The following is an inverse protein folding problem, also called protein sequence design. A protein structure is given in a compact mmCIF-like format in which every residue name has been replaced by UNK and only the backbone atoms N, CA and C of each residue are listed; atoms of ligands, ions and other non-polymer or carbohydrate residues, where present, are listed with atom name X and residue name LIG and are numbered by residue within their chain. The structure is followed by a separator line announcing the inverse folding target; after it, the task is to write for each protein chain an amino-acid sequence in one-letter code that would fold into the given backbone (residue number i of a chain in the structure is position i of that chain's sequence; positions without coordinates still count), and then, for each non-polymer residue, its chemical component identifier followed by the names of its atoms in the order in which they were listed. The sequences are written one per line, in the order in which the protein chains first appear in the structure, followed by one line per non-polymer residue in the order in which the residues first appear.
data_IF_793808410679
#
_entry.id   IF_793808410679
#
_cell.length_a   1.000
_cell.length_b   1.000
_cell.length_c   1.000
_cell.angle_alpha   90.00
_cell.angle_beta   90.00
_cell.angle_gamma   90.00
#
_symmetry.space_group_name_H-M   'P 1'
#
loop_
_entity.id
_entity.type
_entity.pdbx_description
1 polymer ?
#
# COMPACT_ATOMS: atom_id res chain seq x y z
N UNK A 1 7.01 59.25 15.51
CA UNK A 1 8.55 58.11 15.33
C UNK A 1 7.75 57.01 16.48
N UNK A 2 7.60 55.42 15.83
CA UNK A 2 7.58 54.66 16.30
C UNK A 2 8.91 53.47 16.73
N UNK A 3 8.77 53.15 17.79
CA UNK A 3 9.81 51.88 17.90
C UNK A 3 9.46 50.98 19.64
N UNK A 4 8.51 50.29 19.48
CA UNK A 4 8.73 49.36 20.42
C UNK A 4 9.02 47.96 20.25
N UNK A 5 9.87 47.75 20.49
CA UNK A 5 10.67 46.34 20.06
C UNK A 5 9.76 45.39 21.71
N UNK A 6 8.88 44.73 21.71
CA UNK A 6 8.00 43.39 22.33
C UNK A 6 8.66 41.77 21.53
N UNK A 7 10.07 41.73 21.99
CA UNK A 7 10.27 40.11 21.74
C UNK A 7 9.01 39.01 21.83
N UNK A 8 8.49 38.37 21.14
CA UNK A 8 7.74 38.17 20.89
C UNK A 8 8.33 36.29 20.58
N UNK A 9 8.38 35.24 21.72
CA UNK A 9 7.91 34.22 21.85
C UNK A 9 7.69 33.17 20.53
N UNK A 10 8.16 32.55 19.87
CA UNK A 10 7.69 32.25 19.18
C UNK A 10 8.17 30.84 19.40
N UNK A 11 7.52 29.47 19.98
CA UNK A 11 7.51 28.00 20.32
C UNK A 11 6.88 27.61 19.08
N UNK A 12 7.41 27.67 18.11
CA UNK A 12 7.17 26.69 16.67
C UNK A 12 6.35 25.37 17.21
N UNK A 13 5.24 25.25 17.39
CA UNK A 13 4.13 24.41 17.68
C UNK A 13 4.23 23.35 16.74
N UNK A 14 4.57 22.02 17.48
CA UNK A 14 4.57 20.78 16.78
C UNK A 14 3.19 20.55 16.17
N UNK A 15 2.91 20.51 15.01
CA UNK A 15 1.63 20.57 14.88
C UNK A 15 1.24 19.09 14.93
N UNK A 16 0.72 18.45 16.14
CA UNK A 16 0.15 17.08 16.34
C UNK A 16 -0.46 16.83 14.69
N UNK A 17 -0.05 16.23 13.75
CA UNK A 17 -0.64 15.17 12.55
C UNK A 17 -1.67 14.22 13.71
N UNK A 18 -3.31 14.93 13.78
CA UNK A 18 -4.11 13.99 13.94
C UNK A 18 -3.95 12.67 13.00
N UNK A 19 -3.70 11.52 13.65
CA UNK A 19 -4.18 10.14 13.11
C UNK A 19 -5.06 10.52 11.41
N UNK A 20 -4.87 11.00 10.59
CA UNK A 20 -6.04 10.79 9.11
C UNK A 20 -6.77 9.59 9.32
N UNK A 21 -7.68 9.53 9.43
CA UNK A 21 -9.24 8.69 9.59
C UNK A 21 -8.46 7.67 8.22
N UNK A 22 -8.21 6.55 9.24
CA UNK A 22 -7.44 5.11 7.95
C UNK A 22 -8.87 4.73 7.39
N UNK A 23 -8.59 5.54 6.03
CA UNK A 23 -10.25 5.30 5.46
C UNK A 23 -10.63 4.04 4.66
N UNK A 24 -11.37 3.66 4.89
CA UNK A 24 -11.69 2.04 4.57
C UNK A 24 -11.43 1.59 3.17
N UNK A 25 -11.33 0.64 2.51
CA UNK A 25 -11.17 0.30 1.93
C UNK A 25 -11.96 0.34 0.62
N UNK A 26 -13.32 0.64 0.84
CA UNK A 26 -14.90 0.70 0.36
C UNK A 26 -14.66 2.40 -0.15
N UNK A 27 -14.41 3.30 1.17
CA UNK A 27 -14.32 5.03 0.82
C UNK A 27 -13.42 5.32 -0.44
N UNK A 28 -12.47 4.39 -0.41
CA UNK A 28 -10.88 4.41 -1.20
C UNK A 28 -11.37 4.15 -2.81
N UNK A 29 -12.36 2.98 -2.97
CA UNK A 29 -12.89 2.48 -4.47
C UNK A 29 -14.15 3.57 -4.71
N UNK A 30 -14.13 4.31 -3.24
CA UNK A 30 -15.86 5.62 -4.42
C UNK A 30 -14.96 6.54 -4.64
N UNK A 31 -14.07 6.85 -4.14
CA UNK A 31 -13.14 8.25 -4.23
C UNK A 31 -12.68 8.01 -5.56
N UNK A 32 -12.40 6.93 -6.23
CA UNK A 32 -11.89 7.10 -7.55
C UNK A 32 -12.79 7.05 -8.64
N UNK A 33 -12.45 8.39 -9.52
CA UNK A 33 -13.58 8.48 -10.58
C UNK A 33 -13.29 7.72 -11.79
N UNK A 34 -11.96 7.34 -12.10
CA UNK A 34 -11.81 6.29 -12.91
C UNK A 34 -11.51 5.25 -12.75
N UNK A 35 -11.27 3.89 -14.00
CA UNK A 35 -10.28 2.21 -13.98
C UNK A 35 -11.05 1.75 -12.86
N UNK A 36 -11.62 1.51 -12.10
CA UNK A 36 -12.42 0.60 -11.22
C UNK A 36 -11.88 -0.79 -11.19
N UNK A 37 -11.78 -1.03 -12.79
CA UNK A 37 -11.46 -2.16 -12.87
C UNK A 37 -10.15 -2.68 -13.54
N UNK A 38 -9.24 -1.52 -13.72
CA UNK A 38 -8.05 -1.44 -14.40
C UNK A 38 -7.10 -1.55 -12.94
N UNK A 39 -7.82 -0.50 -11.96
CA UNK A 39 -6.92 -1.05 -10.75
C UNK A 39 -6.92 -2.50 -10.19
N UNK A 40 -7.70 -3.37 -10.07
CA UNK A 40 -8.24 -4.80 -9.93
C UNK A 40 -6.35 -5.53 -10.39
N UNK A 41 -6.28 -5.63 -11.84
CA UNK A 41 -4.94 -6.15 -11.91
C UNK A 41 -3.97 -5.46 -11.53
N UNK A 42 -3.80 -4.13 -11.08
CA UNK A 42 -2.99 -3.60 -10.72
C UNK A 42 -2.60 -4.20 -9.20
N UNK A 43 -3.61 -3.81 -8.23
CA UNK A 43 -3.74 -4.72 -6.96
C UNK A 43 -3.71 -5.86 -7.12
N UNK A 44 -3.85 -6.90 -7.92
CA UNK A 44 -3.46 -8.51 -7.99
C UNK A 44 -2.01 -8.41 -8.39
N UNK A 45 -1.20 -7.63 -8.70
CA UNK A 45 -0.36 -7.80 -8.96
C UNK A 45 1.02 -7.12 -8.42
N UNK A 46 0.38 -6.38 -7.50
CA UNK A 46 1.26 -5.64 -6.22
C UNK A 46 0.77 -6.55 -5.13
N UNK A 47 0.08 -7.27 -4.92
CA UNK A 47 -0.28 -8.21 -3.76
C UNK A 47 0.67 -9.93 -3.98
N UNK A 48 1.14 -9.88 -5.11
CA UNK A 48 1.62 -10.87 -5.65
C UNK A 48 3.56 -10.45 -5.67
N UNK A 49 3.51 -9.11 -5.47
CA UNK A 49 4.72 -8.76 -5.23
C UNK A 49 5.02 -8.46 -3.87
N UNK A 50 3.94 -8.01 -2.90
CA UNK A 50 4.20 -8.02 -1.63
C UNK A 50 4.10 -9.60 -1.17
N UNK A 51 3.56 -10.52 -1.14
CA UNK A 51 3.83 -11.93 -0.98
C UNK A 51 5.21 -12.51 -1.15
N UNK A 52 6.34 -11.57 -2.32
CA UNK A 52 7.42 -12.30 -2.54
C UNK A 52 8.08 -11.44 -1.69
N UNK A 53 7.95 -10.06 -0.61
CA UNK A 53 8.43 -9.84 0.37
C UNK A 53 8.92 -10.62 1.27
N UNK A 54 10.04 -11.27 1.95
CA UNK A 54 10.18 -11.39 3.04
C UNK A 54 10.15 -10.92 4.52
N UNK A 55 9.96 -9.64 4.49
CA UNK A 55 9.47 -8.65 5.54
C UNK A 55 7.69 -9.15 5.69
N UNK A 56 6.91 -9.59 4.66
CA UNK A 56 5.12 -9.57 4.95
C UNK A 56 5.25 -11.31 4.92
N UNK A 57 6.11 -12.42 4.88
CA UNK A 57 5.89 -13.58 5.26
C UNK A 57 4.80 -14.15 6.00
N UNK A 58 4.92 -13.36 7.36
CA UNK A 58 4.06 -13.56 8.41
C UNK A 58 2.64 -13.00 8.16
N UNK A 59 2.35 -12.41 7.34
CA UNK A 59 1.00 -12.16 6.71
C UNK A 59 0.09 -12.90 6.11
N UNK A 60 -0.73 -13.63 5.74
CA UNK A 60 -1.76 -14.18 5.22
C UNK A 60 -1.80 -13.55 3.98
N UNK A 61 -2.91 -14.61 2.51
CA UNK A 61 -3.30 -14.01 1.67
C UNK A 61 -3.87 -12.76 1.67
N UNK A 62 -5.43 -12.74 2.80
CA UNK A 62 -6.25 -12.10 2.63
C UNK A 62 -5.64 -10.05 3.81
N UNK A 63 -4.86 -10.61 4.31
CA UNK A 63 -4.11 -9.76 4.56
C UNK A 63 -3.14 -8.51 3.90
N UNK A 64 -2.28 -9.83 2.95
CA UNK A 64 -1.26 -8.88 1.71
C UNK A 64 -2.15 -8.32 0.51
N UNK A 65 -3.93 -8.84 0.55
CA UNK A 65 -4.54 -8.44 -0.04
C UNK A 65 -5.38 -6.84 0.14
N UNK A 66 -5.58 -6.87 1.25
CA UNK A 66 -6.04 -5.74 2.26
C UNK A 66 -4.95 -4.88 2.01
N UNK A 67 -3.31 -5.02 2.15
CA UNK A 67 -2.45 -4.01 2.61
C UNK A 67 -2.22 -3.78 0.79
N UNK A 68 -2.39 -4.63 -0.25
CA UNK A 68 -1.81 -4.27 -1.40
C UNK A 68 -3.63 -2.92 -2.09
N UNK A 69 -4.27 -3.35 -1.39
CA UNK A 69 -5.92 -2.44 -1.84
C UNK A 69 -5.26 -1.35 -1.09
N UNK A 70 -5.14 -1.07 -0.01
CA UNK A 70 -4.90 0.36 0.50
C UNK A 70 -3.62 1.11 0.31
N UNK A 71 -2.53 0.17 -0.23
CA UNK A 71 -1.39 0.62 -0.54
C UNK A 71 -1.51 1.90 -2.31
N UNK A 72 -2.37 0.99 -3.17
CA UNK A 72 -2.47 1.14 -4.29
C UNK A 72 -4.26 1.83 -4.49
N UNK A 73 -4.78 1.94 -3.61
CA UNK A 73 -5.83 2.68 -3.51
C UNK A 73 -5.83 4.42 -2.79
N UNK A 74 -4.55 4.11 -2.32
CA UNK A 74 -4.03 5.50 -1.44
C UNK A 74 -3.05 6.13 -1.92
N UNK A 75 -2.45 5.70 -2.81
CA UNK A 75 -1.54 6.27 -3.79
C UNK A 75 -0.13 5.87 -3.22
N UNK A 76 -0.05 5.34 -2.04
CA UNK A 76 1.34 5.27 -1.65
C UNK A 76 2.38 4.35 -2.17
N UNK A 77 1.91 3.70 -3.40
CA UNK A 77 2.63 3.43 -4.59
C UNK A 77 1.60 3.75 -5.64
N UNK A 78 2.74 4.70 -7.00
CA UNK A 78 2.00 5.16 -7.76
C UNK A 78 1.77 3.93 -9.32
N UNK A 79 0.58 4.31 -9.89
CA UNK A 79 0.08 3.62 -10.83
C UNK A 79 1.39 3.13 -11.85
N UNK A 80 2.23 4.08 -12.13
CA UNK A 80 2.86 4.08 -13.41
C UNK A 80 4.83 3.28 -12.70
N UNK A 81 4.73 3.06 -11.18
CA UNK A 81 5.96 2.27 -10.78
C UNK A 81 4.75 1.15 -10.59
N UNK A 82 3.75 0.56 -10.40
CA UNK A 82 3.37 -1.10 -10.64
C UNK A 82 3.43 -1.52 -11.94
N UNK A 83 3.04 -0.78 -12.84
CA UNK A 83 3.18 -0.70 -14.36
C UNK A 83 5.04 -0.87 -15.03
N UNK A 84 5.71 -0.37 -13.91
CA UNK A 84 6.73 -0.19 -14.45
C UNK A 84 7.59 -1.66 -13.97
N UNK A 85 7.22 -2.21 -13.22
CA UNK A 85 7.54 -3.65 -12.18
C UNK A 85 6.99 -4.60 -13.29
N UNK A 86 6.01 -4.03 -13.72
CA UNK A 86 4.90 -5.55 -14.58
C UNK A 86 5.61 -5.57 -15.79
N UNK A 87 6.28 -5.15 -16.32
CA UNK A 87 6.76 -4.80 -17.50
C UNK A 87 8.75 -5.34 -17.16
N UNK A 88 9.09 -5.17 -15.92
CA UNK A 88 10.02 -5.72 -15.69
C UNK A 88 9.98 -7.66 -15.19
N UNK A 89 8.87 -7.89 -15.00
CA UNK A 89 8.21 -9.63 -15.08
C UNK A 89 8.00 -9.12 -13.85
N UNK A 90 7.01 -10.69 -13.62
CA UNK A 90 6.73 -10.75 -12.51
C UNK A 90 7.47 -11.27 -11.56
N UNK A 91 7.43 -11.05 -9.90
CA UNK A 91 7.94 -11.01 -8.61
C UNK A 91 7.89 -12.89 -8.77
N UNK A 92 9.07 -13.35 -8.56
CA UNK A 92 9.25 -14.83 -8.47
C UNK A 92 8.71 -15.11 -7.87
N UNK A 93 7.65 -15.92 -8.19
CA UNK A 93 6.49 -17.11 -7.38
C UNK A 93 7.91 -17.82 -6.41
N UNK A 94 7.70 -17.70 -5.15
CA UNK A 94 8.19 -18.59 -3.77
C UNK A 94 7.93 -19.93 -4.48
N UNK A 95 8.21 -20.98 -4.62
CA UNK A 95 7.86 -22.08 -4.92
C UNK A 95 6.75 -22.50 -3.84
N UNK A 96 6.04 -22.66 -4.82
CA UNK A 96 4.37 -23.17 -4.12
C UNK A 96 4.85 -24.67 -3.60
N UNK A 97 5.54 -25.29 -1.91
CA UNK A 97 5.48 -26.45 -1.89
C UNK A 97 4.55 -27.54 -2.01
N UNK A 98 4.22 -27.98 -3.49
CA UNK A 98 3.08 -28.78 -3.24
C UNK A 98 3.30 -29.62 -2.80
N UNK A 99 3.18 -30.12 -1.50
CA UNK A 99 2.76 -31.26 -0.89
C UNK A 99 2.31 -32.31 -0.94
N UNK A 100 3.12 -33.30 -2.03
CA UNK A 100 2.43 -34.49 -3.05
C UNK A 100 2.77 -35.56 -1.83
N UNK A 101 1.33 -35.45 -0.75
CA UNK A 101 1.27 -36.71 -0.06
C UNK A 101 -0.37 -37.48 -0.49
N UNK A 102 0.48 -38.01 -1.59
CA UNK A 102 -0.84 -39.61 -1.99
C UNK A 102 0.32 -40.39 -1.70
N UNK A 103 0.03 -40.94 -0.09
CA UNK A 103 0.33 -41.73 0.42
C UNK A 103 0.21 -42.91 0.29
N UNK A 104 -0.11 -43.92 -0.56
CA UNK A 104 -0.63 -45.06 -0.77
C UNK A 104 0.04 -46.20 -0.16
N UNK A 105 -0.70 -46.82 0.93
CA UNK A 105 -0.68 -48.37 1.47
C UNK A 105 -1.38 -48.62 2.31
#
# INVERSE_FOLDING_TARGET
MTEKATKKKEAKAVKAVEPAPVKSVEELVLERQTGKYEIIEKISFWAKHLRAQESLRHLNQTEILDLAMVEVLSDKVSIAEIVKKMAEGAPAAGKSDSGDKADKK
#
